data_IF_561491013677
#
_entry.id   IF_561491013677
#
_cell.length_a   1.000
_cell.length_b   1.000
_cell.length_c   1.000
_cell.angle_alpha   90.00
_cell.angle_beta   90.00
_cell.angle_gamma   90.00
#
_symmetry.space_group_name_H-M   'P 1'
#
loop_
_entity.id
_entity.type
_entity.pdbx_description
1 polymer ?
#
# COMPACT_ATOMS: atom_id res chain seq x y z
N UNK A 1 17.19 -5.40 -7.46
CA UNK A 1 17.12 -3.85 -7.28
C UNK A 1 17.65 -3.52 -5.69
N UNK A 2 18.29 -1.94 -5.41
CA UNK A 2 18.01 -1.62 -4.25
C UNK A 2 16.77 -0.77 -4.56
N UNK A 3 16.22 -1.20 -3.13
CA UNK A 3 14.81 -0.09 -2.75
C UNK A 3 14.83 1.28 -1.87
N UNK A 4 14.17 2.23 -2.84
CA UNK A 4 14.53 3.72 -2.11
C UNK A 4 13.90 3.58 -0.74
N UNK A 5 13.89 5.04 -0.45
CA UNK A 5 13.60 5.00 1.69
C UNK A 5 12.15 5.12 1.32
N UNK A 6 11.42 5.46 0.61
CA UNK A 6 9.63 5.49 0.68
C UNK A 6 9.46 3.86 0.93
N UNK A 7 9.81 3.29 -0.31
CA UNK A 7 9.31 1.81 -0.20
C UNK A 7 9.63 1.16 0.73
N UNK A 8 10.91 1.22 1.55
CA UNK A 8 10.84 0.80 2.88
C UNK A 8 9.96 0.80 4.20
N UNK A 9 9.47 2.18 4.15
CA UNK A 9 8.90 2.98 4.72
C UNK A 9 7.32 2.28 4.41
N UNK A 10 6.64 2.13 3.36
CA UNK A 10 5.65 1.88 2.91
C UNK A 10 5.40 0.61 3.73
N UNK A 11 6.43 -0.05 3.20
CA UNK A 11 6.59 -2.00 3.88
C UNK A 11 6.74 -2.36 5.40
N UNK A 12 7.37 -1.18 5.99
CA UNK A 12 7.30 -0.80 7.73
C UNK A 12 6.17 -0.65 8.25
N UNK A 13 5.14 0.41 7.14
CA UNK A 13 3.57 0.55 7.86
C UNK A 13 2.95 -0.87 7.83
N UNK A 14 3.53 -0.98 6.27
CA UNK A 14 2.18 -2.43 5.92
C UNK A 14 2.40 -3.65 6.99
N UNK A 15 3.67 -3.87 7.86
CA UNK A 15 4.09 -4.64 8.86
C UNK A 15 3.24 -4.73 10.00
N UNK A 16 2.77 -3.09 10.14
CA UNK A 16 1.73 -2.66 11.79
C UNK A 16 0.74 -3.58 11.42
N UNK A 17 -0.52 -3.82 12.32
CA UNK A 17 -1.13 -4.68 12.63
C UNK A 17 -2.57 -4.34 11.44
N UNK A 18 -2.44 -3.24 10.75
CA UNK A 18 -3.18 -2.58 9.82
C UNK A 18 -2.87 -3.33 8.36
N UNK A 19 -2.77 -4.80 8.36
CA UNK A 19 -2.33 -4.99 6.53
C UNK A 19 -2.93 -4.93 5.59
N UNK A 20 -4.32 -4.03 5.48
CA UNK A 20 -4.85 -3.68 4.47
C UNK A 20 -5.32 -2.08 4.57
N UNK A 21 -4.58 -1.12 3.84
CA UNK A 21 -4.29 0.13 4.18
C UNK A 21 -4.57 0.39 2.42
N UNK A 22 -5.59 1.75 2.60
CA UNK A 22 -5.57 2.42 1.16
C UNK A 22 -4.31 3.44 0.73
N UNK A 23 -4.00 3.80 -0.59
CA UNK A 23 -3.26 4.82 -0.55
C UNK A 23 -2.78 6.13 -0.01
N UNK A 24 -4.26 6.62 0.50
CA UNK A 24 -4.46 7.50 0.84
C UNK A 24 -3.98 7.38 2.49
N UNK A 25 -4.19 6.39 3.51
CA UNK A 25 -4.09 6.01 4.79
C UNK A 25 -2.42 5.72 4.74
N UNK A 26 -1.90 4.58 3.87
CA UNK A 26 -0.51 4.94 3.46
C UNK A 26 0.40 6.36 3.43
N UNK A 27 -0.33 7.49 2.49
CA UNK A 27 0.29 8.32 2.37
C UNK A 27 0.19 9.38 3.84
N UNK A 28 -0.72 8.91 4.67
CA UNK A 28 -0.86 10.20 5.85
C UNK A 28 -0.07 8.50 6.94
N UNK A 29 -0.04 7.93 6.90
CA UNK A 29 1.43 7.43 8.02
C UNK A 29 2.67 7.81 7.21
N UNK A 30 3.11 7.75 6.38
CA UNK A 30 4.35 7.92 5.57
C UNK A 30 4.55 9.25 5.87
N UNK A 31 3.70 10.38 6.03
CA UNK A 31 3.52 11.90 6.31
C UNK A 31 3.68 12.32 8.13
N UNK A 32 3.00 10.85 8.80
CA UNK A 32 3.41 11.06 10.11
C UNK A 32 4.36 10.99 10.49
N UNK A 33 5.43 9.75 9.71
CA UNK A 33 6.95 9.49 10.23
C UNK A 33 7.69 10.91 9.62
N UNK A 34 7.47 11.04 8.10
CA UNK A 34 8.58 11.72 7.95
C UNK A 34 8.38 13.61 8.26
N UNK A 35 7.16 13.74 8.36
CA UNK A 35 7.00 15.15 9.05
C UNK A 35 6.76 16.06 7.31
N UNK A 36 6.84 15.99 6.68
CA UNK A 36 6.97 16.57 4.66
C UNK A 36 5.67 16.48 4.31
N UNK A 37 5.36 17.81 3.60
CA UNK A 37 3.86 17.84 2.70
C UNK A 37 3.89 18.00 1.48
N UNK A 38 4.95 17.76 0.60
CA UNK A 38 4.49 18.85 -0.93
C UNK A 38 4.67 17.97 -1.84
N UNK A 39 5.16 16.81 -1.74
CA UNK A 39 5.62 15.63 -2.98
C UNK A 39 5.05 14.25 -2.19
N UNK A 40 4.99 14.24 -1.30
CA UNK A 40 4.61 12.54 -0.97
C UNK A 40 3.65 11.90 -1.58
N UNK A 41 2.62 12.06 -2.23
CA UNK A 41 1.35 11.08 -2.56
C UNK A 41 1.65 11.04 -4.05
N UNK A 42 2.45 11.27 -4.53
CA UNK A 42 2.81 10.80 -5.96
C UNK A 42 4.08 10.04 -5.63
N UNK A 43 4.89 10.03 -4.56
CA UNK A 43 6.01 9.03 -4.47
C UNK A 43 5.34 8.21 -3.91
N UNK A 44 4.38 8.23 -3.11
CA UNK A 44 4.08 7.16 -2.15
C UNK A 44 3.39 5.98 -3.10
N UNK A 45 2.65 6.78 -4.19
CA UNK A 45 1.86 5.90 -5.29
C UNK A 45 3.17 5.06 -5.93
N UNK A 46 4.01 5.77 -6.98
CA UNK A 46 5.26 5.33 -7.15
C UNK A 46 6.00 4.31 -6.41
N UNK A 47 5.58 4.19 -5.01
CA UNK A 47 6.77 3.14 -4.18
C UNK A 47 5.46 2.11 -4.29
N UNK A 48 4.45 2.30 -4.50
CA UNK A 48 3.34 1.83 -4.16
C UNK A 48 3.10 0.56 -5.40
N UNK A 49 3.56 0.95 -6.54
CA UNK A 49 3.42 0.70 -7.50
C UNK A 49 4.39 -0.12 -7.95
N UNK A 50 5.83 0.44 -7.87
CA UNK A 50 7.21 -0.61 -7.94
C UNK A 50 7.25 -1.72 -7.14
N UNK A 51 6.71 -1.71 -5.84
CA UNK A 51 6.48 -2.87 -4.85
C UNK A 51 5.38 -3.97 -5.26
N UNK A 52 4.72 -3.48 -5.98
CA UNK A 52 3.37 -4.40 -6.91
C UNK A 52 3.84 -4.98 -7.74
N UNK A 53 4.73 -4.26 -8.41
CA UNK A 53 5.72 -4.88 -9.97
C UNK A 53 6.75 -5.83 -9.66
N UNK A 54 7.29 -5.86 -8.35
CA UNK A 54 8.17 -6.63 -7.63
C UNK A 54 7.58 -7.64 -6.44
N UNK A 55 6.02 -7.84 -7.04
CA UNK A 55 5.42 -8.90 -5.84
C UNK A 55 5.81 -9.02 -4.78
N UNK A 56 5.49 -7.76 -4.04
CA UNK A 56 6.07 -7.50 -2.41
C UNK A 56 4.18 -7.04 -1.99
N UNK A 57 3.57 -6.09 -2.93
CA UNK A 57 2.54 -6.17 -2.42
C UNK A 57 0.94 -6.31 -3.38
N UNK A 58 -0.25 -6.79 -2.72
CA UNK A 58 -1.40 -7.27 -3.83
C UNK A 58 -2.37 -5.68 -3.28
N UNK A 59 -2.84 -5.59 -4.20
CA UNK A 59 -4.07 -4.53 -4.23
C UNK A 59 -5.11 -5.18 -4.42
N UNK A 60 -6.35 -4.72 -4.13
CA UNK A 60 -7.30 -5.33 -3.73
C UNK A 60 -8.62 -3.58 -4.25
N UNK A 61 -9.35 -3.99 -5.51
CA UNK A 61 -10.28 -3.09 -5.31
C UNK A 61 -11.77 -3.62 -5.16
N UNK A 62 -12.09 -2.57 -4.58
CA UNK A 62 -13.34 -2.56 -3.42
C UNK A 62 -14.42 -1.77 -4.33
N UNK A 63 -15.54 -2.16 -4.25
CA UNK A 63 -16.37 -1.46 -5.23
C UNK A 63 -16.46 -1.22 -6.85
N UNK A 64 -18.16 -0.59 -7.37
CA UNK A 64 -17.66 0.30 -8.64
C UNK A 64 -16.18 1.00 -9.13
N UNK A 65 -15.43 1.03 -8.56
CA UNK A 65 -14.70 1.94 -8.85
C UNK A 65 -13.23 1.16 -9.35
N UNK A 66 -13.61 0.14 -10.16
CA UNK A 66 -12.48 -0.74 -10.53
C UNK A 66 -11.13 0.16 -10.88
N UNK A 67 -11.05 0.79 -11.56
CA UNK A 67 -9.77 1.05 -12.59
C UNK A 67 -9.10 2.28 -12.12
N UNK A 68 -9.47 3.00 -10.53
CA UNK A 68 -8.93 3.96 -9.80
C UNK A 68 -8.02 3.38 -8.65
N UNK A 69 -6.23 3.58 -8.65
CA UNK A 69 -5.40 2.90 -7.76
C UNK A 69 -5.47 3.68 -6.32
N UNK A 70 -6.56 5.02 -6.52
CA UNK A 70 -6.81 5.74 -5.24
C UNK A 70 -7.69 4.83 -4.54
N UNK A 71 -8.21 4.47 -4.76
CA UNK A 71 -9.64 3.44 -4.20
C UNK A 71 -9.45 1.66 -3.56
N UNK A 72 -8.11 1.58 -4.01
CA UNK A 72 -7.65 0.25 -4.17
C UNK A 72 -6.91 -0.04 -2.30
N UNK A 73 -7.45 -1.28 -1.95
CA UNK A 73 -7.12 -1.36 -0.28
C UNK A 73 -5.41 -2.25 -1.04
N UNK A 74 -4.76 -2.41 -0.17
CA UNK A 74 -2.91 -2.79 -0.41
C UNK A 74 -2.44 -3.74 0.75
N UNK A 75 -2.60 -4.59 0.24
CA UNK A 75 -2.00 -5.38 1.45
C UNK A 75 -0.20 -6.36 1.31
N UNK A 76 0.33 -6.55 2.02
CA UNK A 76 1.67 -6.96 1.43
C UNK A 76 1.67 -8.44 1.05
N UNK A 77 1.85 -9.29 0.02
CA UNK A 77 1.51 -10.53 -0.34
C UNK A 77 1.62 -11.73 0.99
N UNK A 78 2.36 -11.22 1.30
CA UNK A 78 2.50 -12.46 2.86
C UNK A 78 1.17 -12.12 3.55
N UNK A 79 0.64 -11.22 3.54
CA UNK A 79 -0.27 -10.58 4.46
C UNK A 79 -1.87 -10.89 3.23
N UNK A 80 -1.49 -11.32 2.48
CA UNK A 80 -2.83 -11.57 1.26
C UNK A 80 -3.55 -13.10 2.08
N UNK A 81 -3.05 -13.96 2.25
CA UNK A 81 -4.10 -15.22 3.47
C UNK A 81 -4.89 -14.65 4.38
N UNK A 82 -4.22 -14.09 5.35
CA UNK A 82 -4.90 -13.47 6.21
C UNK A 82 -6.00 -12.28 6.06
N UNK A 83 -5.58 -11.75 4.86
CA UNK A 83 -6.78 -10.34 4.17
C UNK A 83 -8.16 -10.94 4.05
N UNK A 84 -8.09 -12.52 3.14
CA UNK A 84 -8.43 -13.14 1.95
C UNK A 84 -9.69 -13.68 2.93
N UNK A 85 -8.94 -14.46 4.13
CA UNK A 85 -10.00 -14.65 5.27
C UNK A 85 -10.41 -14.12 6.18
N UNK A 86 -10.07 -12.21 6.39
CA UNK A 86 -10.47 -12.08 7.35
C UNK A 86 -11.61 -10.96 6.63
N UNK A 87 -11.71 -10.69 5.11
CA UNK A 87 -12.15 -9.24 4.34
C UNK A 87 -13.09 -10.30 3.08
N UNK A 88 -12.83 -11.25 2.66
CA UNK A 88 -13.60 -12.45 1.61
C UNK A 88 -13.18 -11.38 0.35
N UNK A 89 -11.93 -10.96 0.05
CA UNK A 89 -11.53 -10.29 -0.92
C UNK A 89 -10.66 -10.78 -2.26
N UNK A 90 -10.87 -11.55 -3.35
CA UNK A 90 -10.54 -12.33 -4.28
C UNK A 90 -9.77 -10.75 -4.98
N UNK A 91 -8.36 -11.06 -5.14
CA UNK A 91 -7.31 -10.01 -5.17
C UNK A 91 -7.54 -9.47 -6.80
#
# INVERSE_FOLDING_TARGET
MKHTSIENIVLSILKEKDLLLTIGEITHKVRQRTGTYRELRADVRTAVESLCTDNKLTRFFMGHHRSKLTGAAITPKWGYRVTKEHWGYDA
#
